data_IF_159881140399
#
_entry.id   IF_159881140399
#
_cell.length_a   1.000
_cell.length_b   1.000
_cell.length_c   1.000
_cell.angle_alpha   90.00
_cell.angle_beta   90.00
_cell.angle_gamma   90.00
#
_symmetry.space_group_name_H-M   'P 1'
#
loop_
_entity.id
_entity.type
_entity.pdbx_description
1 polymer ?
#
# COMPACT_ATOMS: atom_id res chain seq x y z
N UNK A 1 -0.93 1.37 -17.29
CA UNK A 1 -0.12 2.41 -16.76
C UNK A 1 1.42 1.47 -17.69
N UNK A 2 2.05 3.12 -17.81
CA UNK A 2 3.53 2.08 -18.60
C UNK A 2 4.64 1.87 -16.85
N UNK A 3 5.21 1.29 -16.78
CA UNK A 3 6.15 0.45 -16.03
C UNK A 3 7.27 1.82 -15.15
N UNK A 4 7.37 2.71 -15.51
CA UNK A 4 8.07 4.05 -15.13
C UNK A 4 7.09 4.78 -14.14
N UNK A 5 5.43 4.75 -14.15
CA UNK A 5 4.44 5.56 -13.56
C UNK A 5 4.02 4.67 -12.42
N UNK A 6 3.78 3.24 -12.49
CA UNK A 6 3.27 2.67 -11.60
C UNK A 6 4.11 1.31 -11.23
N UNK A 7 4.48 0.58 -10.38
CA UNK A 7 4.84 -0.77 -9.85
C UNK A 7 3.94 -2.14 -10.47
N UNK A 8 2.57 -1.86 -10.85
CA UNK A 8 1.89 -2.62 -11.96
C UNK A 8 1.96 -2.32 -12.82
N UNK A 9 2.96 -1.22 -13.73
CA UNK A 9 2.21 -1.01 -15.09
C UNK A 9 3.36 -1.80 -16.05
N UNK A 10 2.69 -1.80 -17.12
CA UNK A 10 3.50 -2.57 -18.22
C UNK A 10 2.69 -4.20 -18.21
N UNK A 11 2.99 -4.85 -19.25
CA UNK A 11 2.44 -5.89 -19.71
C UNK A 11 1.41 -6.07 -21.03
N UNK A 12 1.43 -7.08 -21.95
CA UNK A 12 0.73 -7.11 -22.84
C UNK A 12 -0.86 -6.89 -22.61
N UNK A 13 -1.56 -6.11 -22.83
CA UNK A 13 -3.03 -6.31 -22.62
C UNK A 13 -3.30 -6.53 -20.72
N UNK A 14 -4.34 -6.87 -20.57
CA UNK A 14 -4.98 -7.16 -19.17
C UNK A 14 -3.75 -8.00 -18.43
N UNK A 15 -3.01 -7.45 -17.76
CA UNK A 15 -1.93 -7.80 -16.69
C UNK A 15 -1.87 -7.99 -15.46
N UNK A 16 -1.73 -9.32 -14.62
CA UNK A 16 -2.06 -9.55 -12.91
C UNK A 16 -1.26 -8.50 -12.54
N UNK A 17 -1.12 -8.60 -11.02
CA UNK A 17 -0.22 -7.66 -10.30
C UNK A 17 1.37 -8.25 -10.21
N UNK A 18 1.78 -9.22 -10.72
CA UNK A 18 3.30 -9.57 -10.91
C UNK A 18 3.78 -8.96 -9.87
N UNK A 19 3.79 -9.28 -8.38
CA UNK A 19 4.26 -9.07 -7.49
C UNK A 19 3.70 -9.59 -5.97
N UNK A 20 4.22 -9.97 -4.89
CA UNK A 20 4.21 -11.17 -3.91
C UNK A 20 2.61 -10.00 -3.48
N UNK A 21 2.68 -8.74 -3.77
CA UNK A 21 1.09 -7.96 -3.31
C UNK A 21 0.64 -6.69 -3.40
N UNK A 22 0.16 -6.30 -3.20
CA UNK A 22 -0.79 -4.91 -4.57
C UNK A 22 0.22 -3.60 -3.59
N UNK A 23 0.84 -2.73 -4.26
CA UNK A 23 1.77 -1.87 -4.04
C UNK A 23 1.02 -0.04 -4.26
N UNK A 24 1.55 0.58 -3.89
CA UNK A 24 0.90 1.95 -4.21
C UNK A 24 1.65 2.48 -5.11
N UNK A 25 1.65 3.78 -5.73
CA UNK A 25 2.42 4.33 -7.22
C UNK A 25 3.56 4.49 -6.39
N UNK A 26 3.92 4.38 -5.31
CA UNK A 26 5.76 4.80 -4.96
C UNK A 26 6.07 3.70 -3.96
N UNK A 27 5.76 2.12 -4.09
CA UNK A 27 6.37 0.83 -4.53
C UNK A 27 6.00 0.31 -2.56
N UNK A 28 5.45 1.09 -1.82
CA UNK A 28 4.76 1.02 -0.35
C UNK A 28 4.01 -0.32 -0.57
N UNK A 29 3.55 -1.38 0.25
CA UNK A 29 2.54 -2.34 0.34
C UNK A 29 0.82 -1.47 0.36
N UNK A 30 0.06 -2.12 -0.39
CA UNK A 30 -1.42 -1.26 -0.20
C UNK A 30 -2.34 -1.78 0.94
N UNK A 31 -1.96 -3.02 1.02
CA UNK A 31 -2.72 -3.47 2.16
C UNK A 31 -2.14 -4.23 3.28
N UNK A 32 -2.86 -4.44 4.49
CA UNK A 32 -2.50 -4.92 5.40
C UNK A 32 -1.19 -4.15 6.19
N UNK A 33 -0.28 -2.75 5.72
CA UNK A 33 0.50 -2.33 6.26
C UNK A 33 -0.23 -0.92 7.69
N UNK A 34 -0.16 -0.86 8.40
CA UNK A 34 -0.61 -0.08 9.61
C UNK A 34 0.46 1.00 9.20
N UNK A 35 0.05 2.39 9.14
CA UNK A 35 0.41 3.19 8.68
C UNK A 35 0.64 4.23 9.91
N UNK A 36 0.38 3.85 10.89
CA UNK A 36 0.01 5.13 12.42
C UNK A 36 1.78 4.42 13.33
N UNK A 37 2.23 5.72 13.44
CA UNK A 37 3.58 5.50 14.62
C UNK A 37 2.82 5.68 15.46
N UNK A 38 3.85 5.66 16.31
CA UNK A 38 4.09 5.42 17.88
C UNK A 38 3.54 6.92 18.27
N UNK A 39 2.62 7.85 18.87
CA UNK A 39 2.48 9.43 19.11
C UNK A 39 2.08 9.41 20.67
N UNK A 40 2.40 10.60 21.26
CA UNK A 40 1.98 11.14 22.91
C UNK A 40 0.47 10.85 22.71
N UNK A 41 -0.66 11.18 21.50
CA UNK A 41 -1.91 10.96 21.42
C UNK A 41 -2.39 9.32 21.65
N UNK A 42 -1.72 8.73 21.91
CA UNK A 42 -1.80 7.08 21.19
C UNK A 42 -2.65 6.91 23.32
N UNK A 43 -1.84 7.78 24.29
CA UNK A 43 -3.14 7.78 25.36
C UNK A 43 -4.43 7.91 25.66
N UNK A 44 -4.48 8.88 24.56
CA UNK A 44 -6.26 9.12 24.59
C UNK A 44 -6.83 8.07 23.75
N UNK A 45 -6.46 7.38 23.22
CA UNK A 45 -7.22 5.86 22.23
C UNK A 45 -7.95 5.07 22.72
N UNK A 46 -9.00 4.88 23.29
CA UNK A 46 -9.75 4.08 24.20
C UNK A 46 -9.67 2.87 22.82
N UNK A 47 -10.47 3.18 22.08
CA UNK A 47 -10.50 1.70 20.76
C UNK A 47 -10.03 1.47 19.68
N UNK A 48 -9.62 0.96 19.10
CA UNK A 48 -9.01 1.14 17.37
C UNK A 48 -10.18 0.60 16.99
N UNK A 49 -10.45 1.63 15.98
CA UNK A 49 -11.23 0.24 14.76
C UNK A 49 -10.34 -0.55 14.06
N UNK A 50 -11.00 -1.67 13.86
CA UNK A 50 -10.30 -2.19 13.08
C UNK A 50 -10.21 -1.59 11.17
#
# INVERSE_FOLDING_TARGET
>A
MAPNAHPHGGGEGKSPIGMPGPKTPWGRPALGKKKRKKKPSDKFIIRKRK
#
